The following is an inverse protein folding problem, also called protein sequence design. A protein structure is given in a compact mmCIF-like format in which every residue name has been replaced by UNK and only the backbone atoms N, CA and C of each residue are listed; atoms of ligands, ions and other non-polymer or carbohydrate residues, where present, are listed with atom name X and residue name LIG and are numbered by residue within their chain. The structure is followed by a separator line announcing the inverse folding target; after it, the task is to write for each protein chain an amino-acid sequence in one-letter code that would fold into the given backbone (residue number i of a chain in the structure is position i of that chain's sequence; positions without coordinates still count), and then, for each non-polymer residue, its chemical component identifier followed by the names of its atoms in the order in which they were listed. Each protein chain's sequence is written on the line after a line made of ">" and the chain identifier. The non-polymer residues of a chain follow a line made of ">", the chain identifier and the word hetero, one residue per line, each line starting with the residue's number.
data_IF_213577356643
#
_entry.id   IF_213577356643
#
_cell.length_a   1.000
_cell.length_b   1.000
_cell.length_c   1.000
_cell.angle_alpha   90.00
_cell.angle_beta   90.00
_cell.angle_gamma   90.00
#
_symmetry.space_group_name_H-M   'P 1'
#
loop_
_entity.id
_entity.type
_entity.pdbx_description
1 polymer ?
#
# COMPACT_ATOMS: atom_id res chain seq x y z
N UNK A 1 4.96 17.21 -11.32
CA UNK A 1 3.96 17.78 -11.64
C UNK A 1 2.96 18.48 -10.94
N UNK A 2 2.14 19.74 -11.13
CA UNK A 2 1.50 20.96 -10.84
C UNK A 2 0.03 20.83 -11.38
N UNK A 3 -0.91 20.70 -10.43
CA UNK A 3 -2.31 20.79 -10.85
C UNK A 3 -3.43 19.96 -10.39
N UNK A 4 -3.16 18.56 -10.10
CA UNK A 4 -4.66 18.19 -9.21
C UNK A 4 -4.59 18.33 -8.39
N UNK A 5 -6.35 18.64 -7.81
CA UNK A 5 -5.98 18.53 -6.27
C UNK A 5 -5.93 17.40 -6.27
N UNK A 6 -4.74 16.81 -4.82
CA UNK A 6 -4.51 16.04 -4.28
C UNK A 6 -6.02 15.28 -3.45
N UNK A 7 -6.34 13.67 -3.72
CA UNK A 7 -7.58 13.29 -3.26
C UNK A 7 -7.81 13.86 -2.05
N UNK A 8 -7.10 14.26 -0.92
CA UNK A 8 -7.64 15.02 0.07
C UNK A 8 -7.14 16.10 0.21
N UNK A 9 -7.95 16.94 1.17
CA UNK A 9 -7.38 18.65 1.41
C UNK A 9 -6.15 18.59 1.97
N UNK A 10 -5.17 17.65 1.89
CA UNK A 10 -3.93 17.37 3.02
C UNK A 10 -3.18 17.35 1.97
N UNK A 11 -1.97 18.19 2.69
CA UNK A 11 -0.42 17.77 1.89
C UNK A 11 0.25 17.09 1.72
N UNK A 12 0.80 16.15 0.76
CA UNK A 12 1.25 14.72 1.34
C UNK A 12 3.10 15.00 1.72
N UNK A 13 3.29 15.00 3.29
CA UNK A 13 4.77 14.85 3.44
C UNK A 13 5.52 13.96 2.90
N UNK A 14 6.84 14.66 2.15
CA UNK A 14 7.77 13.47 1.82
C UNK A 14 8.19 12.49 2.80
N UNK A 15 8.08 11.23 3.33
CA UNK A 15 8.41 9.94 4.17
C UNK A 15 9.36 9.00 3.64
N UNK A 16 10.76 8.67 4.46
CA UNK A 16 11.52 7.23 3.83
C UNK A 16 11.02 6.36 4.76
N UNK A 17 11.33 4.95 4.17
CA UNK A 17 11.06 3.88 4.79
C UNK A 17 11.61 2.88 4.30
N UNK A 18 12.68 1.69 5.46
CA UNK A 18 13.12 0.78 4.65
C UNK A 18 12.59 -0.07 4.56
N UNK A 19 12.53 -0.74 3.38
CA UNK A 19 11.92 -1.99 3.10
C UNK A 19 12.72 -3.01 2.15
N UNK A 20 12.40 -4.33 2.15
CA UNK A 20 13.05 -5.18 0.98
C UNK A 20 12.90 -5.38 0.03
N UNK A 21 13.45 -5.53 -1.28
CA UNK A 21 13.73 -5.74 -2.31
C UNK A 21 12.35 -6.66 -2.84
N UNK A 22 12.17 -7.74 -2.36
CA UNK A 22 11.02 -8.57 -2.41
C UNK A 22 9.58 -7.23 -1.80
N UNK A 23 9.63 -7.40 -0.66
CA UNK A 23 8.48 -5.89 -0.26
C UNK A 23 8.38 -4.82 -1.23
N UNK A 24 9.18 -4.38 -2.12
CA UNK A 24 8.97 -3.26 -2.60
C UNK A 24 8.14 -3.48 -4.24
N UNK A 25 9.02 -4.99 -4.58
CA UNK A 25 8.37 -5.77 -5.66
C UNK A 25 6.60 -5.97 -5.47
N UNK A 26 6.53 -6.74 -4.23
CA UNK A 26 5.20 -6.63 -4.34
C UNK A 26 4.07 -5.46 -4.07
N UNK A 27 4.49 -3.98 -3.14
CA UNK A 27 3.94 -3.04 -3.57
C UNK A 27 3.95 -2.40 -4.44
N UNK A 28 4.67 -2.90 -5.49
CA UNK A 28 4.95 -2.33 -7.58
C UNK A 28 3.68 -3.01 -7.98
N UNK A 29 3.63 -4.31 -7.75
CA UNK A 29 2.83 -5.20 -8.42
C UNK A 29 1.18 -5.20 -7.79
N UNK A 30 1.13 -5.01 -6.58
CA UNK A 30 -0.22 -4.16 -6.34
C UNK A 30 -0.46 -3.09 -6.76
N UNK A 31 0.21 -1.90 -6.73
CA UNK A 31 -0.60 -0.60 -7.37
C UNK A 31 -0.44 -0.20 -8.96
N UNK A 32 0.12 -1.08 -9.67
CA UNK A 32 0.40 -1.22 -10.89
C UNK A 32 -1.26 -2.18 -11.15
N UNK A 33 -1.98 -3.43 -10.41
CA UNK A 33 -2.80 -3.96 -10.76
C UNK A 33 -3.89 -2.99 -10.10
N UNK A 34 -3.88 -1.70 -9.35
CA UNK A 34 -4.77 -0.95 -9.29
C UNK A 34 -4.89 0.52 -9.78
N UNK A 35 -3.80 0.71 -10.80
CA UNK A 35 -3.31 1.65 -11.80
C UNK A 35 -3.79 2.92 -10.55
N UNK A 36 -2.90 2.57 -9.19
CA UNK A 36 -2.54 3.93 -8.47
C UNK A 36 -0.87 4.36 -8.69
N UNK A 37 -0.41 5.05 -7.97
CA UNK A 37 0.62 4.92 -7.21
C UNK A 37 1.55 4.48 -6.26
N UNK A 38 2.47 3.99 -5.79
CA UNK A 38 3.42 3.28 -4.60
C UNK A 38 2.49 3.90 -3.85
N UNK A 39 2.82 5.65 -3.56
CA UNK A 39 2.60 6.18 -2.24
C UNK A 39 1.08 6.62 -2.36
N UNK A 40 0.18 6.22 -2.98
CA UNK A 40 -1.47 6.37 -2.77
C UNK A 40 -1.82 5.26 -2.36
N UNK A 41 -0.80 3.83 -2.82
CA UNK A 41 -1.43 2.44 -2.02
C UNK A 41 -1.11 2.71 -0.90
N UNK A 42 0.09 3.02 -0.25
CA UNK A 42 0.45 3.71 1.16
C UNK A 42 -0.71 3.99 1.72
N UNK A 43 -0.69 5.29 1.09
CA UNK A 43 -1.95 6.44 1.30
C UNK A 43 -3.56 5.57 1.98
N UNK A 44 -3.66 4.73 1.11
CA UNK A 44 -4.84 3.90 0.92
C UNK A 44 -5.04 2.81 2.33
N UNK A 45 -4.17 2.44 2.16
CA UNK A 45 -3.35 1.48 3.21
C UNK A 45 -4.09 2.03 4.88
N UNK A 46 -2.81 3.48 4.76
CA UNK A 46 -2.78 3.80 6.09
C UNK A 46 -4.45 4.57 6.30
N UNK A 47 -4.67 5.14 5.37
CA UNK A 47 -6.79 5.23 5.87
C UNK A 47 -7.71 4.61 5.69
N UNK A 48 -7.50 3.01 5.63
CA UNK A 48 -7.97 1.85 6.04
C UNK A 48 -9.26 1.62 4.92
N UNK A 49 -9.17 2.44 3.35
CA UNK A 49 -9.36 2.20 2.46
C UNK A 49 -9.02 0.84 1.65
N UNK A 50 -7.57 0.04 1.29
CA UNK A 50 -7.54 -0.57 1.42
C UNK A 50 -6.93 -1.88 3.11
N UNK A 51 -8.06 -2.79 3.22
CA UNK A 51 -7.59 -3.43 4.23
C UNK A 51 -6.49 -4.47 4.28
N UNK A 52 -5.69 -4.59 4.96
CA UNK A 52 -4.22 -5.60 5.10
C UNK A 52 -5.15 -6.40 6.28
N UNK A 53 -4.45 -7.71 4.97
CA UNK A 53 -5.73 -9.08 6.32
C UNK A 53 -4.08 -9.56 6.97
N UNK A 54 -4.55 -10.01 8.17
CA UNK A 54 -3.37 -10.60 8.41
C UNK A 54 -2.98 -12.20 8.31
N UNK A 55 -2.15 -12.56 7.24
CA UNK A 55 -1.69 -14.38 7.27
C UNK A 55 -2.04 -14.66 8.58
N UNK A 56 -3.47 -15.21 8.96
CA UNK A 56 -3.22 -16.60 9.85
C UNK A 56 -2.99 -17.50 9.42
N UNK A 57 -1.96 -17.86 9.60
CA UNK A 57 -1.48 -19.49 9.79
C UNK A 57 -2.60 -20.16 10.17
N UNK A 58 -3.53 -20.49 10.17
CA UNK A 58 -4.79 -21.25 10.50
C UNK A 58 -4.15 -23.08 10.48
N UNK A 59 -3.72 -23.36 11.41
CA UNK A 59 -3.06 -25.01 11.14
C UNK A 59 -4.29 -25.44 11.25
N UNK A 60 -4.61 -25.89 10.06
CA UNK A 60 -4.76 -27.36 9.68
C UNK A 60 -4.34 -28.25 10.10
N UNK A 61 -4.06 -28.78 11.40
CA UNK A 61 -3.46 -30.08 11.40
C UNK A 61 -5.18 -30.98 11.61
N UNK A 62 -5.61 -31.87 10.32
CA UNK A 62 -6.47 -32.17 10.59
C UNK A 62 -5.96 -33.90 10.22
N UNK A 63 -5.10 -34.70 10.44
CA UNK A 63 -5.19 -35.68 10.48
C UNK A 63 -6.05 -37.09 11.29
#
# INVERSE_FOLDING_TARGET
>A
MRGKPEAYEELKKVTTISITAKGLAGLDCLARTRNISRSELVEQIGRGKIQVQDWNLSEDSQE
#
